data_IF_171735945345
#
_entry.id   IF_171735945345
#
_cell.length_a   1.000
_cell.length_b   1.000
_cell.length_c   1.000
_cell.angle_alpha   90.00
_cell.angle_beta   90.00
_cell.angle_gamma   90.00
#
_symmetry.space_group_name_H-M   'P 1'
#
loop_
_entity.id
_entity.type
_entity.pdbx_description
1 polymer ?
#
# COMPACT_ATOMS: atom_id res chain seq x y z
N UNK A 1 -16.58 -8.75 10.18
CA UNK A 1 -15.64 -9.90 10.30
C UNK A 1 -13.97 -9.55 9.99
N UNK A 2 -13.07 -9.51 11.09
CA UNK A 2 -11.74 -8.91 10.34
C UNK A 2 -10.99 -9.79 10.24
N UNK A 3 -10.30 -10.20 8.89
CA UNK A 3 -9.36 -11.13 8.52
C UNK A 3 -7.94 -10.49 8.71
N UNK A 4 -7.12 -11.54 9.45
CA UNK A 4 -5.65 -11.20 9.29
C UNK A 4 -4.82 -12.29 8.19
N UNK A 5 -3.77 -12.12 7.88
CA UNK A 5 -2.99 -12.53 6.78
C UNK A 5 -2.31 -12.96 7.84
N UNK A 6 -1.63 -14.34 7.29
CA UNK A 6 -0.55 -15.37 7.69
C UNK A 6 0.83 -15.10 7.90
N UNK A 7 1.79 -14.90 8.43
CA UNK A 7 3.09 -14.53 8.49
C UNK A 7 3.87 -15.86 8.64
N UNK A 8 5.37 -15.14 8.59
CA UNK A 8 6.23 -16.41 8.76
C UNK A 8 6.27 -16.64 10.12
N UNK A 9 5.80 -16.04 10.99
CA UNK A 9 6.14 -16.09 12.65
C UNK A 9 4.36 -16.72 13.17
N UNK A 10 3.54 -16.59 11.79
CA UNK A 10 2.36 -17.35 12.46
C UNK A 10 1.93 -17.87 11.41
N UNK A 11 2.50 -19.02 11.08
CA UNK A 11 1.80 -19.69 9.12
C UNK A 11 0.24 -20.14 9.80
N UNK A 12 -0.57 -20.51 8.06
CA UNK A 12 -1.58 -20.74 8.76
C UNK A 12 -1.59 -22.84 8.98
N UNK A 13 -2.38 -22.62 10.19
CA UNK A 13 -2.46 -23.94 10.78
C UNK A 13 -2.88 -25.04 10.07
N UNK A 14 -3.65 -24.51 8.97
CA UNK A 14 -4.39 -25.75 7.93
C UNK A 14 -3.33 -26.63 7.00
N UNK A 15 -2.11 -25.46 6.28
CA UNK A 15 -1.31 -25.81 5.41
C UNK A 15 0.03 -25.45 5.76
N UNK A 16 0.27 -24.92 6.55
CA UNK A 16 1.72 -24.38 7.38
C UNK A 16 2.39 -23.47 6.11
N UNK A 17 1.78 -23.23 5.64
CA UNK A 17 2.33 -21.95 4.29
C UNK A 17 2.14 -20.63 5.59
N UNK A 18 3.40 -19.78 5.08
CA UNK A 18 3.09 -18.14 5.74
C UNK A 18 2.53 -16.99 4.82
N UNK A 19 1.84 -17.17 3.76
CA UNK A 19 1.22 -16.51 2.42
C UNK A 19 0.03 -17.09 2.24
N UNK A 20 -0.70 -16.54 1.77
CA UNK A 20 -2.10 -16.08 1.06
C UNK A 20 -3.18 -16.62 1.32
N UNK A 21 -2.78 -17.13 3.04
CA UNK A 21 -4.29 -17.23 3.68
C UNK A 21 -4.66 -16.23 4.59
N UNK A 22 -5.65 -16.39 5.35
CA UNK A 22 -6.22 -15.38 5.93
C UNK A 22 -6.63 -16.47 7.43
N UNK A 23 -6.54 -15.73 8.59
CA UNK A 23 -7.93 -16.17 9.74
C UNK A 23 -8.54 -15.17 10.13
N UNK A 24 -9.53 -15.47 10.52
CA UNK A 24 -10.90 -14.62 10.86
C UNK A 24 -10.96 -14.92 12.40
N UNK A 25 -11.98 -14.77 13.29
CA UNK A 25 -12.28 -14.96 14.43
C UNK A 25 -12.75 -16.41 14.72
N UNK A 26 -13.62 -17.03 13.56
CA UNK A 26 -13.75 -18.14 13.79
C UNK A 26 -13.75 -19.16 12.53
N UNK A 27 -12.78 -18.59 11.31
CA UNK A 27 -12.68 -19.59 10.46
C UNK A 27 -11.22 -19.26 10.07
N UNK A 28 -10.28 -20.17 9.46
CA UNK A 28 -9.11 -20.03 8.34
C UNK A 28 -9.74 -20.20 7.02
N UNK A 29 -9.58 -18.68 6.24
CA UNK A 29 -9.45 -19.23 4.90
C UNK A 29 -7.87 -19.55 4.30
N UNK A 30 -8.23 -21.51 3.89
CA UNK A 30 -6.80 -22.07 3.49
C UNK A 30 -7.13 -21.30 1.83
N UNK A 31 -6.25 -20.88 1.22
CA UNK A 31 -5.94 -21.05 -0.40
C UNK A 31 -5.49 -22.27 -1.13
N UNK A 32 -5.19 -23.41 0.21
CA UNK A 32 -4.40 -24.54 -0.93
C UNK A 32 -5.23 -25.72 -0.45
N UNK A 33 -5.86 -25.66 0.70
CA UNK A 33 -6.48 -27.06 1.35
C UNK A 33 -7.89 -26.84 1.30
N UNK A 34 -8.66 -27.99 0.76
CA UNK A 34 -10.39 -27.97 0.00
C UNK A 34 -10.73 -28.26 1.55
N UNK A 35 -12.32 -27.66 1.67
CA UNK A 35 -13.19 -27.99 2.44
C UNK A 35 -14.45 -27.91 2.16
N UNK A 36 -15.20 -28.68 2.50
CA UNK A 36 -16.72 -28.27 2.75
C UNK A 36 -17.23 -26.76 2.06
N UNK A 37 -16.37 -25.77 2.80
CA UNK A 37 -17.05 -24.37 2.98
C UNK A 37 -16.35 -23.62 1.57
N UNK A 38 -16.33 -23.38 0.34
CA UNK A 38 -15.61 -22.31 -0.52
C UNK A 38 -15.96 -21.05 0.23
N UNK A 39 -14.64 -20.34 0.09
CA UNK A 39 -14.83 -18.55 -0.08
C UNK A 39 -15.44 -18.45 -0.81
N UNK A 40 -15.84 -17.02 -0.85
CA UNK A 40 -16.07 -16.10 -1.90
C UNK A 40 -14.94 -15.70 -3.16
N UNK A 41 -13.91 -15.51 -2.25
CA UNK A 41 -12.90 -14.55 -2.66
C UNK A 41 -11.58 -15.77 -2.93
N UNK A 42 -12.32 -17.40 -3.52
CA UNK A 42 -11.15 -17.85 -3.90
C UNK A 42 -10.70 -18.71 -2.18
N UNK A 43 -10.44 -20.08 -2.32
CA UNK A 43 -9.73 -21.01 -1.09
C UNK A 43 -10.82 -21.39 -0.32
N UNK A 44 -10.67 -21.96 0.88
CA UNK A 44 -11.71 -23.04 1.04
C UNK A 44 -11.78 -22.30 2.56
N UNK A 45 -12.69 -22.25 3.94
CA UNK A 45 -13.10 -22.23 5.03
C UNK A 45 -12.83 -23.12 6.21
N UNK A 46 -12.23 -23.45 6.65
CA UNK A 46 -11.92 -24.59 8.13
C UNK A 46 -11.87 -23.43 9.38
N UNK A 47 -13.09 -24.29 10.35
CA UNK A 47 -13.48 -23.52 11.30
C UNK A 47 -12.09 -24.25 12.37
N UNK A 48 -11.91 -22.70 13.32
CA UNK A 48 -11.40 -22.81 14.77
C UNK A 48 -11.98 -23.68 15.78
N UNK A 49 -11.04 -24.79 15.95
CA UNK A 49 -11.42 -25.33 17.06
C UNK A 49 -11.44 -24.60 18.41
N UNK A 50 -12.17 -24.62 19.29
CA UNK A 50 -11.66 -23.73 20.60
C UNK A 50 -10.56 -23.94 21.43
N UNK A 51 -10.05 -25.31 20.89
CA UNK A 51 -8.31 -25.79 21.26
C UNK A 51 -7.79 -24.66 20.23
N UNK A 52 -7.51 -24.28 19.38
CA UNK A 52 -6.57 -23.40 18.37
C UNK A 52 -7.07 -21.76 18.27
N UNK A 53 -7.78 -21.50 19.34
CA UNK A 53 -8.14 -20.10 19.26
C UNK A 53 -5.83 -19.31 19.65
N UNK A 54 -5.43 -18.49 18.57
CA UNK A 54 -4.09 -18.24 18.82
C UNK A 54 -5.12 -16.59 18.85
N UNK A 55 -4.11 -16.30 20.32
CA UNK A 55 -4.09 -14.59 20.39
C UNK A 55 -3.04 -14.41 19.23
N UNK A 56 -3.74 -14.01 17.78
CA UNK A 56 -2.85 -13.43 16.59
C UNK A 56 -2.97 -12.08 16.83
N UNK A 57 -1.91 -11.57 17.11
CA UNK A 57 -1.84 -9.77 17.37
C UNK A 57 -2.36 -9.01 16.34
N UNK A 58 -3.58 -8.37 16.50
CA UNK A 58 -4.00 -7.81 15.49
C UNK A 58 -2.68 -6.59 14.86
N UNK A 59 -2.81 -6.52 13.47
CA UNK A 59 -1.81 -5.25 13.40
C UNK A 59 -2.44 -3.96 14.26
N UNK A 60 -0.88 -3.31 14.73
CA UNK A 60 -1.33 -1.96 15.07
C UNK A 60 -2.31 -0.81 13.94
N UNK A 61 -2.99 -0.13 14.61
CA UNK A 61 -3.86 0.78 14.06
C UNK A 61 -2.40 1.32 12.82
N UNK A 62 -2.86 1.63 12.22
CA UNK A 62 -1.59 2.50 10.79
C UNK A 62 -1.82 3.83 11.02
N UNK A 63 -0.36 4.78 11.38
CA UNK A 63 -0.52 6.40 11.43
C UNK A 63 -1.33 6.51 10.73
N UNK A 64 -2.26 7.89 10.79
CA UNK A 64 -3.11 8.99 10.32
C UNK A 64 -1.64 9.07 9.46
N UNK A 65 -1.66 9.32 8.55
CA UNK A 65 -0.79 10.68 7.56
C UNK A 65 -1.81 11.61 7.23
N UNK A 66 -1.24 13.13 6.72
CA UNK A 66 -2.19 14.26 5.91
C UNK A 66 -1.28 14.17 4.53
N UNK A 67 -1.32 13.24 4.00
CA UNK A 67 -0.53 12.87 2.98
C UNK A 67 -0.82 14.37 1.81
N UNK A 68 -1.37 14.99 2.03
CA UNK A 68 -1.52 16.13 1.01
C UNK A 68 -0.56 17.37 1.92
N UNK A 69 -0.83 17.57 2.82
CA UNK A 69 0.56 18.58 3.72
C UNK A 69 1.91 18.00 3.48
N UNK A 70 1.86 16.50 3.45
CA UNK A 70 3.31 16.30 3.34
C UNK A 70 3.77 16.83 1.58
N UNK A 71 3.01 16.41 0.88
CA UNK A 71 3.22 16.24 -0.65
C UNK A 71 3.68 18.29 -1.23
N UNK A 72 2.61 18.84 -0.39
CA UNK A 72 2.79 20.32 -0.37
C UNK A 72 3.89 20.86 0.30
N UNK A 73 3.97 20.48 1.22
CA UNK A 73 5.90 20.88 2.36
C UNK A 73 6.85 20.21 1.16
N UNK A 74 6.96 19.02 0.63
CA UNK A 74 7.89 18.24 -0.04
C UNK A 74 8.59 19.04 -1.61
N UNK A 75 6.50 19.38 -2.14
CA UNK A 75 6.72 20.31 -3.41
C UNK A 75 7.65 21.77 -3.33
N UNK A 76 7.75 22.61 -2.31
CA UNK A 76 7.85 23.53 -2.40
C UNK A 76 9.65 23.96 -1.75
N UNK A 77 10.15 22.28 -1.35
CA UNK A 77 11.50 21.62 -1.27
C UNK A 77 12.12 21.37 -2.20
N UNK A 78 11.38 21.12 -3.21
CA UNK A 78 11.73 20.41 -4.61
C UNK A 78 12.19 21.25 -5.20
N UNK A 79 13.79 21.42 -6.06
CA UNK A 79 14.28 21.92 -6.71
C UNK A 79 13.95 21.45 -8.45
N UNK A 80 14.17 22.64 -9.18
CA UNK A 80 13.65 22.14 -10.81
C UNK A 80 15.07 21.24 -11.21
N UNK A 81 15.68 21.34 -10.99
CA UNK A 81 17.37 20.85 -11.46
C UNK A 81 17.31 19.22 -11.32
N UNK A 82 16.87 18.82 -9.96
CA UNK A 82 16.56 17.64 -9.31
C UNK A 82 15.66 17.04 -10.12
N UNK A 83 14.57 17.59 -10.36
CA UNK A 83 13.47 17.26 -11.31
C UNK A 83 13.76 16.87 -12.86
N UNK A 84 14.68 17.79 -13.43
CA UNK A 84 15.04 17.32 -14.74
C UNK A 84 16.06 16.17 -14.80
N UNK A 85 16.74 15.98 -13.98
CA UNK A 85 17.91 14.85 -13.90
C UNK A 85 16.89 13.23 -13.72
N UNK A 86 16.02 13.93 -12.74
CA UNK A 86 15.27 12.30 -12.43
C UNK A 86 14.36 12.02 -13.86
N UNK A 87 13.73 13.09 -14.19
CA UNK A 87 12.97 12.65 -15.45
C UNK A 87 14.30 12.09 -16.58
N UNK A 88 15.13 12.73 -16.97
CA UNK A 88 16.16 12.35 -17.49
C UNK A 88 16.17 10.49 -17.36
N UNK A 89 16.21 10.42 -16.20
CA UNK A 89 16.89 8.79 -15.46
C UNK A 89 15.88 8.02 -15.59
N UNK A 90 14.39 8.53 -15.95
CA UNK A 90 13.84 7.54 -15.79
C UNK A 90 12.88 7.34 -17.11
N UNK A 91 13.17 8.13 -17.87
CA UNK A 91 12.87 8.61 -19.66
C UNK A 91 11.58 8.71 -19.37
N UNK A 92 10.91 10.18 -18.84
CA UNK A 92 9.87 10.74 -18.63
C UNK A 92 10.02 12.00 -18.88
N UNK A 93 8.65 12.94 -19.53
CA UNK A 93 9.31 14.84 -18.91
C UNK A 93 9.04 15.21 -18.06
N UNK A 94 9.95 16.36 -17.74
CA UNK A 94 9.60 16.91 -16.47
C UNK A 94 8.24 17.53 -16.37
N UNK A 95 7.45 17.98 -17.24
CA UNK A 95 6.15 18.18 -17.46
C UNK A 95 5.20 16.77 -17.05
N UNK A 96 5.41 16.20 -17.43
CA UNK A 96 4.68 14.77 -17.04
C UNK A 96 5.20 14.82 -15.54
N UNK A 97 6.42 14.93 -14.83
CA UNK A 97 6.50 14.72 -13.05
C UNK A 97 5.82 15.99 -12.95
N UNK A 98 5.83 16.97 -13.22
CA UNK A 98 5.13 17.96 -12.64
C UNK A 98 3.84 17.91 -12.52
N UNK A 99 2.76 17.39 -13.55
CA UNK A 99 1.35 16.45 -14.04
C UNK A 99 0.89 15.70 -12.63
N UNK A 100 1.86 15.18 -12.11
CA UNK A 100 2.01 13.96 -11.46
C UNK A 100 2.11 14.58 -9.74
N UNK A 101 2.43 15.48 -9.50
CA UNK A 101 2.80 16.58 -8.38
C UNK A 101 3.99 15.57 -7.77
N UNK A 102 4.82 14.97 -8.56
CA UNK A 102 6.11 14.76 -8.13
C UNK A 102 7.13 15.49 -7.57
N UNK A 103 7.67 15.06 -5.99
CA UNK A 103 8.64 15.74 -5.65
C UNK A 103 9.48 15.17 -4.75
N UNK A 104 10.37 15.81 -4.16
CA UNK A 104 11.46 15.48 -3.40
C UNK A 104 11.33 15.36 -2.03
N UNK A 105 11.10 13.92 -1.24
CA UNK A 105 10.79 13.83 0.03
C UNK A 105 12.28 13.15 0.69
N UNK A 106 12.74 14.83 1.39
CA UNK A 106 14.18 14.65 1.61
C UNK A 106 13.86 13.19 2.57
N UNK A 107 13.47 13.61 3.86
CA UNK A 107 13.61 12.34 5.09
C UNK A 107 13.78 10.71 4.81
N UNK A 108 13.40 10.62 3.47
CA UNK A 108 13.21 9.32 2.56
C UNK A 108 14.46 9.22 1.77
N UNK A 109 15.02 10.22 1.39
CA UNK A 109 15.87 10.19 0.02
C UNK A 109 15.30 9.75 -0.84
N UNK A 110 14.04 9.83 -1.75
CA UNK A 110 13.24 9.21 -2.33
C UNK A 110 12.42 10.14 -3.23
N UNK A 111 12.05 10.08 -4.38
CA UNK A 111 10.68 10.28 -5.28
C UNK A 111 9.60 10.34 -4.76
N UNK A 112 8.63 11.30 -4.48
CA UNK A 112 7.11 11.40 -3.88
C UNK A 112 6.43 10.93 -5.02
N UNK A 113 5.43 10.26 -4.91
CA UNK A 113 4.36 10.25 -5.96
C UNK A 113 2.85 10.23 -5.26
N UNK A 114 1.99 11.16 -5.04
CA UNK A 114 0.85 11.27 -4.32
C UNK A 114 0.07 10.31 -4.82
N UNK A 115 -1.09 9.47 -4.37
CA UNK A 115 -2.05 8.69 -4.85
C UNK A 115 -3.82 9.13 -4.57
N UNK A 116 -4.27 9.03 -5.17
CA UNK A 116 -5.90 9.60 -5.18
C UNK A 116 -6.55 8.68 -5.44
N UNK A 117 -7.82 8.78 -4.82
CA UNK A 117 -9.22 8.58 -4.77
C UNK A 117 -9.96 8.94 -6.38
N UNK A 118 -11.01 8.18 -6.82
CA UNK A 118 -11.57 8.40 -8.19
C UNK A 118 -12.02 9.86 -7.71
N UNK A 119 -12.55 10.29 -6.62
CA UNK A 119 -12.98 11.59 -6.13
C UNK A 119 -11.54 12.63 -5.67
N UNK A 120 -10.43 12.37 -5.64
CA UNK A 120 -9.35 13.65 -6.06
C UNK A 120 -8.98 13.49 -4.83
N UNK A 121 -9.29 12.75 -4.08
CA UNK A 121 -8.91 13.27 -2.12
C UNK A 121 -7.47 11.61 -2.31
N UNK A 122 -6.32 12.88 -1.86
CA UNK A 122 -5.13 12.12 -1.59
C UNK A 122 -5.22 11.35 -0.88
N UNK A 123 -4.50 9.78 -0.96
CA UNK A 123 -5.03 9.24 0.16
C UNK A 123 -3.76 8.25 0.62
N UNK A 124 -2.43 8.64 0.17
CA UNK A 124 -1.63 8.21 0.45
C UNK A 124 -0.39 8.39 -0.63
N UNK A 125 0.84 8.09 -0.81
CA UNK A 125 2.17 8.47 -1.22
C UNK A 125 2.88 7.09 -1.71
N UNK A 126 3.07 6.81 -2.83
CA UNK A 126 4.44 5.86 -3.21
C UNK A 126 5.91 7.07 -3.21
N UNK A 127 6.43 5.98 -2.79
CA UNK A 127 8.68 6.53 -2.87
C UNK A 127 8.93 5.78 -3.75
N UNK A 128 10.02 6.28 -4.34
CA UNK A 128 10.53 5.26 -5.22
C UNK A 128 11.94 5.95 -5.11
N UNK A 129 13.17 5.29 -4.64
CA UNK A 129 14.35 5.72 -4.54
C UNK A 129 15.45 5.94 -5.69
N UNK A 130 16.58 6.54 -5.93
CA UNK A 130 17.22 6.97 -7.10
C UNK A 130 17.70 5.02 -7.79
N UNK A 131 17.52 4.49 -6.55
CA UNK A 131 18.22 2.86 -7.25
C UNK A 131 17.10 2.28 -8.00
N UNK A 132 15.80 2.52 -7.95
CA UNK A 132 14.50 2.25 -8.07
C UNK A 132 13.43 1.21 -6.79
N UNK A 133 13.75 1.10 -5.90
CA UNK A 133 13.07 0.84 -4.90
C UNK A 133 11.93 1.59 -5.21
N UNK A 134 10.53 0.48 -4.42
CA UNK A 134 9.05 1.56 -4.40
C UNK A 134 8.87 0.89 -2.98
N UNK A 135 8.15 1.56 -1.92
CA UNK A 135 7.78 1.62 -1.22
C UNK A 135 6.47 2.66 -0.86
N UNK A 136 5.61 2.46 0.32
CA UNK A 136 4.89 3.47 0.82
C UNK A 136 5.10 4.31 1.71
N UNK A 137 4.96 5.49 1.56
CA UNK A 137 4.56 6.36 3.37
C UNK A 137 3.95 5.32 4.37
N UNK A 138 4.08 5.34 5.34
CA UNK A 138 3.45 4.75 6.44
C UNK A 138 2.44 4.86 6.57
N UNK A 139 0.90 4.38 7.04
CA UNK A 139 -0.02 4.97 6.72
C UNK A 139 -1.06 5.38 5.57
N UNK A 140 0.27 5.71 4.78
CA UNK A 140 -0.94 5.55 3.39
C UNK A 140 -1.92 4.25 2.97
N UNK A 141 -2.54 4.70 1.96
CA UNK A 141 -4.02 3.69 1.37
C UNK A 141 -3.04 3.96 -0.34
N UNK A 142 -3.48 2.86 -0.83
CA UNK A 142 -3.41 2.80 -2.37
C UNK A 142 -4.26 3.13 -3.07
N UNK A 143 -3.96 3.89 -4.30
CA UNK A 143 -4.30 5.04 -5.09
C UNK A 143 -4.22 5.19 -6.56
N UNK A 144 -4.77 5.77 -7.16
CA UNK A 144 -4.31 5.98 -8.80
C UNK A 144 -3.53 7.03 -8.59
N UNK A 145 -2.44 7.41 -9.86
CA UNK A 145 -1.52 8.68 -9.91
C UNK A 145 -2.28 9.27 -11.13
N UNK A 146 -3.24 10.28 -10.66
CA UNK A 146 -3.90 10.98 -11.43
C UNK A 146 -3.38 12.16 -11.62
N UNK A 147 -3.09 13.00 -12.95
CA UNK A 147 -2.99 14.18 -13.27
C UNK A 147 -3.52 15.05 -12.72
N UNK A 148 -3.00 16.30 -12.81
CA UNK A 148 -3.32 17.51 -11.85
C UNK A 148 -4.54 17.89 -13.01
N UNK A 149 -4.50 18.12 -14.39
CA UNK A 149 -5.33 18.78 -15.48
C UNK A 149 -6.81 17.39 -15.12
N UNK A 150 -6.54 16.37 -14.90
CA UNK A 150 -7.69 15.14 -14.83
C UNK A 150 -8.12 15.66 -13.65
N UNK A 151 -7.32 15.25 -12.06
CA UNK A 151 -8.53 15.90 -10.91
C UNK A 151 -8.96 17.23 -11.07
N UNK A 152 -9.01 18.20 -11.99
CA UNK A 152 -9.90 19.24 -11.97
C UNK A 152 -11.26 18.90 -12.37
N UNK A 153 -11.24 18.26 -13.21
CA UNK A 153 -12.52 17.25 -13.69
C UNK A 153 -13.27 16.54 -13.20
N UNK A 154 -12.94 16.32 -12.00
CA UNK A 154 -13.40 14.90 -10.95
C UNK A 154 -14.29 15.83 -9.99
#
# INVERSE_FOLDING_TARGET
>A
MSWVRVTKSNPCSICSRPDWCTVGDFFYCCMRVQSAQPCKNGGWLHPISNTQKRDIPRPAPRPVINSKQLIEDWSRATREEWLERFSKQIGMTTQSLLALNCCWASPHSAWAFPMFQGNGQCVGIRLRSLSGAKWSVPGSHSGLFIPDYLRKSL
#
